data_IF_122438054954
#
_entry.id   IF_122438054954
#
_cell.length_a   1.000
_cell.length_b   1.000
_cell.length_c   1.000
_cell.angle_alpha   90.00
_cell.angle_beta   90.00
_cell.angle_gamma   90.00
#
_symmetry.space_group_name_H-M   'P 1'
#
loop_
_entity.id
_entity.type
_entity.pdbx_description
1 polymer ?
2 non-polymer ?
3 water ?
#
# COMPACT_ATOMS: atom_id res chain seq x y z
N UNK A 1 1.68 -17.54 -7.18
CA UNK A 1 2.71 -16.88 -8.02
C UNK A 1 3.56 -15.81 -7.31
N UNK A 2 4.64 -15.48 -8.01
CA UNK A 2 5.62 -14.50 -7.67
C UNK A 2 5.30 -13.29 -8.55
N UNK A 3 5.23 -12.14 -7.97
CA UNK A 3 4.85 -10.88 -8.64
C UNK A 3 5.95 -9.81 -8.42
N UNK A 4 6.46 -9.30 -9.55
CA UNK A 4 7.52 -8.26 -9.49
C UNK A 4 6.74 -6.94 -9.52
N UNK A 5 7.39 -5.83 -9.19
CA UNK A 5 6.67 -4.59 -9.02
C UNK A 5 6.82 -3.42 -9.95
N UNK A 6 7.29 -3.74 -11.15
CA UNK A 6 7.42 -2.79 -12.25
C UNK A 6 6.04 -2.34 -12.65
N UNK A 7 5.00 -3.11 -12.41
CA UNK A 7 3.63 -2.58 -12.67
C UNK A 7 2.77 -2.69 -11.41
N UNK A 8 1.67 -1.98 -11.20
CA UNK A 8 0.87 -2.23 -9.96
C UNK A 8 0.46 -3.67 -9.79
N UNK A 9 0.51 -4.27 -8.63
CA UNK A 9 0.10 -5.68 -8.49
C UNK A 9 -1.40 -5.89 -8.38
N UNK A 10 -2.08 -5.99 -9.55
CA UNK A 10 -3.52 -6.21 -9.73
C UNK A 10 -3.86 -7.68 -9.98
N UNK A 11 -4.95 -8.11 -9.37
CA UNK A 11 -5.42 -9.52 -9.46
C UNK A 11 -6.88 -9.44 -9.68
N UNK A 12 -7.46 -10.51 -10.22
CA UNK A 12 -8.86 -10.63 -10.46
C UNK A 12 -9.47 -11.31 -9.22
N UNK A 13 -10.46 -10.69 -8.62
CA UNK A 13 -11.18 -11.20 -7.49
C UNK A 13 -12.67 -11.49 -7.78
N UNK A 14 -13.18 -12.55 -7.13
CA UNK A 14 -14.65 -12.77 -7.29
C UNK A 14 -15.27 -12.55 -5.93
N UNK A 15 -16.29 -11.73 -5.73
CA UNK A 15 -16.93 -11.45 -4.49
C UNK A 15 -18.42 -11.19 -4.84
N UNK A 16 -19.27 -11.87 -4.11
CA UNK A 16 -20.70 -11.64 -4.28
C UNK A 16 -21.16 -11.86 -5.69
N UNK A 17 -20.66 -12.90 -6.31
CA UNK A 17 -21.04 -13.29 -7.63
C UNK A 17 -20.52 -12.32 -8.65
N UNK A 18 -19.76 -11.28 -8.20
CA UNK A 18 -19.26 -10.29 -9.18
C UNK A 18 -17.73 -10.35 -9.32
N UNK A 19 -17.29 -9.98 -10.52
CA UNK A 19 -15.88 -9.96 -10.86
C UNK A 19 -15.25 -8.55 -10.88
N UNK A 20 -14.16 -8.41 -10.15
CA UNK A 20 -13.46 -7.09 -10.08
C UNK A 20 -11.99 -7.21 -10.16
N UNK A 21 -11.26 -6.13 -10.37
CA UNK A 21 -9.74 -6.19 -10.36
C UNK A 21 -9.36 -5.42 -9.06
N UNK A 22 -8.37 -5.87 -8.33
CA UNK A 22 -8.05 -5.27 -7.04
C UNK A 22 -6.54 -5.33 -6.91
N UNK A 23 -5.93 -4.41 -6.21
CA UNK A 23 -4.53 -4.20 -5.99
C UNK A 23 -4.03 -4.91 -4.77
N UNK A 24 -3.02 -5.76 -4.79
CA UNK A 24 -2.47 -6.36 -3.58
C UNK A 24 -1.72 -5.26 -2.83
N UNK A 25 -2.16 -4.84 -1.66
CA UNK A 25 -1.57 -3.72 -0.93
C UNK A 25 -1.02 -4.02 0.43
N UNK A 26 0.28 -4.22 0.59
CA UNK A 26 0.97 -4.51 1.85
C UNK A 26 0.87 -3.34 2.78
N UNK A 27 0.57 -2.16 2.24
CA UNK A 27 0.47 -0.94 3.10
C UNK A 27 -0.95 -0.66 3.57
N UNK A 28 -1.92 -1.59 3.39
CA UNK A 28 -3.34 -1.42 3.76
C UNK A 28 -3.58 -2.39 4.89
N UNK A 29 -4.03 -1.98 6.09
CA UNK A 29 -4.18 -3.04 7.13
C UNK A 29 -5.49 -3.80 6.83
N UNK A 30 -6.40 -3.11 6.17
CA UNK A 30 -7.68 -3.71 5.81
C UNK A 30 -7.99 -3.71 4.32
N UNK A 31 -9.03 -4.46 3.95
CA UNK A 31 -9.48 -4.56 2.57
C UNK A 31 -10.58 -3.57 2.24
N UNK A 32 -10.55 -2.72 1.26
CA UNK A 32 -11.64 -1.79 0.97
C UNK A 32 -11.96 -1.80 -0.51
N UNK A 33 -13.26 -1.93 -0.75
CA UNK A 33 -13.66 -2.02 -2.16
C UNK A 33 -14.57 -0.90 -2.57
N UNK A 34 -14.56 -0.49 -3.83
CA UNK A 34 -15.48 0.55 -4.34
C UNK A 34 -16.91 0.25 -3.94
N UNK A 35 -17.86 1.18 -4.13
CA UNK A 35 -19.26 0.92 -3.69
C UNK A 35 -19.80 -0.23 -4.52
N UNK A 36 -20.40 -1.21 -3.86
CA UNK A 36 -20.89 -2.34 -4.64
C UNK A 36 -21.96 -3.08 -3.83
N UNK A 37 -22.74 -3.79 -4.62
CA UNK A 37 -23.88 -4.62 -4.28
C UNK A 37 -23.50 -5.85 -3.45
N UNK A 38 -23.66 -5.69 -2.13
CA UNK A 38 -23.34 -6.74 -1.16
C UNK A 38 -24.47 -6.88 -0.13
N UNK A 39 -24.75 -8.14 0.16
CA UNK A 39 -25.82 -8.50 1.06
C UNK A 39 -25.41 -8.67 2.51
N UNK A 40 -26.36 -8.24 3.36
CA UNK A 40 -26.15 -8.39 4.78
C UNK A 40 -26.20 -7.11 5.59
N UNK A 41 -25.78 -7.35 6.83
CA UNK A 41 -25.71 -6.36 7.89
C UNK A 41 -24.26 -5.86 7.95
N UNK A 42 -24.15 -4.55 7.75
CA UNK A 42 -22.88 -3.85 7.75
C UNK A 42 -22.81 -2.79 8.84
N UNK A 43 -21.62 -2.28 9.12
CA UNK A 43 -21.48 -1.25 10.15
C UNK A 43 -20.42 -0.21 9.82
N UNK A 44 -20.68 1.02 10.27
CA UNK A 44 -19.75 2.11 10.02
C UNK A 44 -18.42 1.80 10.68
N UNK A 45 -17.48 2.41 9.99
CA UNK A 45 -16.07 2.43 10.22
C UNK A 45 -15.64 3.59 9.26
N UNK A 46 -14.44 4.01 9.60
CA UNK A 46 -13.68 5.07 9.00
C UNK A 46 -12.22 4.64 9.02
N UNK A 47 -11.56 4.75 7.87
CA UNK A 47 -10.14 4.34 7.83
C UNK A 47 -9.37 5.51 7.25
N UNK A 48 -8.13 5.67 7.70
CA UNK A 48 -7.30 6.74 7.15
C UNK A 48 -6.42 6.30 5.96
N UNK A 49 -6.10 7.22 5.11
CA UNK A 49 -5.33 7.20 3.91
C UNK A 49 -4.33 8.36 3.78
N UNK A 50 -3.85 8.64 2.56
CA UNK A 50 -2.88 9.70 2.39
C UNK A 50 -3.68 10.99 2.31
N UNK A 51 -4.72 11.05 1.47
CA UNK A 51 -5.46 12.30 1.37
C UNK A 51 -6.44 12.68 2.46
N UNK A 52 -6.59 11.93 3.55
CA UNK A 52 -7.54 12.13 4.63
C UNK A 52 -8.28 10.85 5.08
N UNK A 53 -9.37 10.95 5.90
CA UNK A 53 -10.11 9.78 6.42
C UNK A 53 -11.38 9.51 5.61
N UNK A 54 -11.80 8.24 5.38
CA UNK A 54 -13.03 8.02 4.66
C UNK A 54 -13.96 7.07 5.48
N UNK A 55 -15.23 7.30 5.15
CA UNK A 55 -16.37 6.64 5.76
C UNK A 55 -16.69 5.32 5.07
N UNK A 56 -16.68 4.25 5.84
CA UNK A 56 -16.97 2.97 5.20
C UNK A 56 -17.90 2.04 5.98
N UNK A 57 -18.43 1.07 5.23
CA UNK A 57 -19.33 0.06 5.81
C UNK A 57 -18.60 -1.23 5.96
N UNK A 58 -18.50 -1.74 7.17
CA UNK A 58 -17.82 -2.98 7.41
C UNK A 58 -18.80 -4.16 7.34
N UNK A 59 -18.43 -5.13 6.57
CA UNK A 59 -19.10 -6.40 6.36
C UNK A 59 -18.07 -7.44 6.82
N UNK A 60 -18.57 -8.36 7.64
CA UNK A 60 -17.73 -9.42 8.17
C UNK A 60 -18.09 -10.77 7.54
N UNK A 61 -17.10 -11.69 7.67
CA UNK A 61 -17.30 -13.03 7.13
C UNK A 61 -17.68 -13.05 5.67
N UNK A 62 -17.04 -12.22 4.84
CA UNK A 62 -17.29 -12.17 3.42
C UNK A 62 -16.27 -13.02 2.66
N UNK A 63 -16.80 -13.95 1.87
CA UNK A 63 -16.00 -14.85 1.07
C UNK A 63 -15.48 -14.12 -0.16
N UNK A 64 -14.16 -14.30 -0.35
CA UNK A 64 -13.55 -13.72 -1.53
C UNK A 64 -12.62 -14.74 -2.19
N UNK A 65 -12.67 -14.76 -3.52
CA UNK A 65 -11.72 -15.57 -4.26
C UNK A 65 -10.68 -14.59 -4.84
N UNK A 66 -9.46 -14.69 -4.35
CA UNK A 66 -8.42 -13.76 -4.82
C UNK A 66 -7.44 -14.55 -5.65
N UNK A 67 -7.46 -14.21 -6.92
CA UNK A 67 -6.58 -14.92 -7.86
C UNK A 67 -7.07 -16.37 -7.59
N UNK A 68 -8.37 -16.58 -7.83
CA UNK A 68 -8.98 -17.86 -7.67
C UNK A 68 -8.38 -18.67 -6.53
N UNK A 69 -8.36 -18.15 -5.32
CA UNK A 69 -7.94 -18.73 -4.06
C UNK A 69 -9.00 -18.29 -3.01
N UNK A 70 -9.50 -19.11 -2.13
CA UNK A 70 -10.53 -18.65 -1.21
C UNK A 70 -10.11 -18.04 0.09
N UNK A 71 -10.82 -17.02 0.54
CA UNK A 71 -10.47 -16.45 1.84
C UNK A 71 -11.78 -15.95 2.44
N UNK A 72 -11.95 -15.98 3.76
CA UNK A 72 -13.20 -15.45 4.37
C UNK A 72 -12.82 -14.34 5.35
N UNK A 73 -13.35 -13.15 5.19
CA UNK A 73 -13.00 -12.12 6.14
C UNK A 73 -13.87 -10.90 5.96
N UNK A 74 -13.40 -9.87 6.66
CA UNK A 74 -13.99 -8.54 6.70
C UNK A 74 -13.50 -7.72 5.52
N UNK A 75 -14.46 -7.13 4.87
CA UNK A 75 -14.38 -6.28 3.70
C UNK A 75 -15.10 -4.97 4.06
N UNK A 76 -14.58 -3.84 3.61
CA UNK A 76 -15.00 -2.48 3.83
C UNK A 76 -15.43 -1.93 2.47
N UNK A 77 -16.55 -1.26 2.40
CA UNK A 77 -17.06 -0.81 1.11
C UNK A 77 -17.14 0.70 1.19
N UNK A 78 -16.64 1.39 0.19
CA UNK A 78 -16.65 2.82 0.34
C UNK A 78 -16.17 3.54 -0.91
N UNK A 79 -15.87 4.82 -0.72
CA UNK A 79 -15.46 5.64 -1.87
C UNK A 79 -13.99 5.57 -2.15
N UNK A 80 -13.33 4.42 -2.11
CA UNK A 80 -11.92 4.35 -2.44
C UNK A 80 -11.80 4.57 -3.94
N UNK A 81 -10.70 5.05 -4.44
CA UNK A 81 -10.45 5.22 -5.87
C UNK A 81 -10.14 3.90 -6.58
N UNK A 82 -9.59 2.91 -5.87
CA UNK A 82 -9.23 1.60 -6.30
C UNK A 82 -9.67 0.50 -5.27
N UNK A 83 -9.93 -0.66 -5.81
CA UNK A 83 -10.28 -1.86 -5.03
C UNK A 83 -8.99 -2.28 -4.30
N UNK A 84 -8.93 -2.38 -3.00
CA UNK A 84 -7.61 -2.71 -2.35
C UNK A 84 -7.63 -4.00 -1.55
N UNK A 85 -6.79 -4.96 -1.75
CA UNK A 85 -6.71 -6.17 -0.94
C UNK A 85 -5.65 -5.87 0.12
N UNK A 86 -6.01 -5.78 1.39
CA UNK A 86 -5.15 -5.45 2.51
C UNK A 86 -4.72 -6.65 3.26
N UNK A 87 -3.86 -6.40 4.22
CA UNK A 87 -3.18 -7.45 5.00
C UNK A 87 -4.10 -8.46 5.66
N UNK A 88 -5.28 -8.10 6.01
CA UNK A 88 -6.21 -9.05 6.65
C UNK A 88 -6.54 -10.22 5.74
N UNK A 89 -6.53 -10.09 4.39
CA UNK A 89 -6.76 -11.21 3.51
C UNK A 89 -5.49 -11.63 2.87
N UNK A 90 -4.43 -10.82 2.84
CA UNK A 90 -3.15 -11.27 2.21
C UNK A 90 -2.54 -12.37 3.06
N UNK A 91 -2.71 -12.24 4.37
CA UNK A 91 -2.14 -13.31 5.25
C UNK A 91 -2.88 -14.61 4.96
N UNK A 92 -4.22 -14.47 4.77
CA UNK A 92 -4.97 -15.70 4.47
C UNK A 92 -4.60 -16.37 3.18
N UNK A 93 -4.25 -15.68 2.13
CA UNK A 93 -3.84 -16.37 0.90
C UNK A 93 -2.34 -16.67 0.99
N UNK A 94 -1.74 -16.52 2.19
CA UNK A 94 -0.33 -16.86 2.37
C UNK A 94 0.62 -16.02 1.55
N UNK A 95 0.32 -14.72 1.44
CA UNK A 95 1.22 -13.92 0.57
C UNK A 95 2.45 -13.38 1.24
N UNK A 96 3.69 -13.42 0.74
CA UNK A 96 4.82 -12.81 1.46
C UNK A 96 5.56 -11.79 0.58
N UNK A 97 6.26 -10.97 1.30
CA UNK A 97 7.12 -9.91 0.73
C UNK A 97 8.51 -10.53 0.71
N UNK A 98 9.34 -10.33 -0.30
CA UNK A 98 10.63 -10.95 -0.40
C UNK A 98 11.61 -10.06 -1.11
N UNK A 99 12.75 -9.82 -0.49
CA UNK A 99 13.79 -8.99 -1.17
C UNK A 99 15.17 -9.50 -0.75
N UNK B 1 15.43 -10.63 3.29
CA UNK B 1 14.52 -11.53 4.04
C UNK B 1 13.13 -11.76 3.47
N UNK B 2 12.37 -12.64 4.14
CA UNK B 2 10.99 -12.98 3.80
C UNK B 2 10.15 -12.37 4.95
N UNK B 3 9.27 -11.51 4.53
CA UNK B 3 8.38 -10.71 5.34
C UNK B 3 6.96 -11.28 5.14
N UNK B 4 6.33 -11.70 6.28
CA UNK B 4 4.95 -12.24 6.23
C UNK B 4 4.12 -11.02 6.69
N UNK B 5 2.82 -11.03 6.42
CA UNK B 5 2.06 -9.82 6.71
C UNK B 5 1.14 -9.75 7.87
N UNK B 6 1.38 -10.59 8.91
CA UNK B 6 0.63 -10.59 10.19
C UNK B 6 0.81 -9.25 10.88
N UNK B 7 2.02 -8.64 10.79
CA UNK B 7 2.14 -7.25 11.32
C UNK B 7 2.53 -6.29 10.19
N UNK B 8 2.48 -4.98 10.32
CA UNK B 8 2.90 -4.06 9.24
C UNK B 8 4.34 -4.26 8.80
N UNK B 9 4.62 -4.29 7.49
CA UNK B 9 5.99 -4.58 7.00
C UNK B 9 6.89 -3.35 7.06
N UNK B 10 7.45 -3.12 8.26
CA UNK B 10 8.29 -1.97 8.59
C UNK B 10 9.76 -2.32 8.52
N UNK B 11 10.55 -1.35 8.11
CA UNK B 11 11.96 -1.53 7.86
C UNK B 11 12.77 -0.31 8.22
N UNK B 12 14.06 -0.61 8.54
CA UNK B 12 14.90 0.53 8.85
C UNK B 12 15.58 1.13 7.61
N UNK B 13 15.37 2.44 7.37
CA UNK B 13 15.95 3.17 6.29
C UNK B 13 16.88 4.29 6.83
N UNK B 14 17.89 4.65 6.06
CA UNK B 14 18.90 5.67 6.28
C UNK B 14 18.83 6.55 5.03
N UNK B 15 18.52 7.83 5.25
CA UNK B 15 18.33 8.83 4.27
C UNK B 15 18.82 10.17 4.91
N UNK B 16 19.59 10.89 4.11
CA UNK B 16 20.11 12.16 4.54
C UNK B 16 20.76 12.09 5.90
N UNK B 17 21.56 11.10 6.24
CA UNK B 17 22.21 11.03 7.53
C UNK B 17 21.31 10.57 8.64
N UNK B 18 20.00 10.53 8.42
CA UNK B 18 19.04 10.18 9.49
C UNK B 18 18.40 8.82 9.32
N UNK B 19 18.13 8.26 10.51
CA UNK B 19 17.60 6.90 10.56
C UNK B 19 16.11 6.98 10.72
N UNK B 20 15.29 6.29 9.96
CA UNK B 20 13.84 6.36 10.17
C UNK B 20 13.33 4.96 9.95
N UNK B 21 12.02 4.85 10.17
CA UNK B 21 11.40 3.48 9.95
C UNK B 21 10.34 3.79 8.92
N UNK B 22 10.15 2.91 7.97
CA UNK B 22 9.22 3.07 6.85
C UNK B 22 8.53 1.76 6.50
N UNK B 23 7.36 1.91 5.90
CA UNK B 23 6.51 0.81 5.47
C UNK B 23 6.71 0.32 4.06
N UNK B 24 6.93 -0.94 3.78
CA UNK B 24 7.09 -1.46 2.40
C UNK B 24 5.70 -1.53 1.82
N UNK B 25 5.36 -0.67 0.88
CA UNK B 25 3.98 -0.54 0.40
C UNK B 25 3.80 -0.81 -1.06
N UNK B 26 3.31 -2.01 -1.41
CA UNK B 26 3.13 -2.38 -2.81
C UNK B 26 1.99 -1.62 -3.43
N UNK B 27 1.16 -1.01 -2.62
CA UNK B 27 0.04 -0.20 -3.06
C UNK B 27 0.40 1.25 -3.31
N UNK B 28 1.65 1.66 -3.16
CA UNK B 28 2.08 3.02 -3.42
C UNK B 28 2.99 3.05 -4.64
N UNK B 29 2.63 3.85 -5.67
CA UNK B 29 3.44 3.94 -6.86
C UNK B 29 4.78 4.62 -6.49
N UNK B 30 4.67 5.58 -5.59
CA UNK B 30 5.79 6.43 -5.16
C UNK B 30 6.15 6.36 -3.69
N UNK B 31 7.36 6.80 -3.35
CA UNK B 31 7.89 6.79 -1.97
C UNK B 31 7.59 8.13 -1.34
N UNK B 32 6.90 8.19 -0.27
CA UNK B 32 6.54 9.43 0.41
C UNK B 32 6.90 9.30 1.88
N UNK B 33 7.75 10.29 2.27
CA UNK B 33 8.23 10.37 3.62
C UNK B 33 7.72 11.66 4.24
N UNK B 34 7.69 11.53 5.54
CA UNK B 34 7.33 12.62 6.46
C UNK B 34 8.27 13.81 6.23
N UNK B 35 7.76 14.98 6.61
CA UNK B 35 8.62 16.18 6.49
C UNK B 35 9.96 15.96 7.20
N UNK B 36 10.98 16.35 6.48
CA UNK B 36 12.32 16.19 7.03
C UNK B 36 13.22 17.06 6.16
N UNK B 37 14.33 17.47 6.78
CA UNK B 37 15.32 18.32 6.13
C UNK B 37 16.01 17.57 4.99
N UNK B 38 15.61 17.88 3.74
CA UNK B 38 16.29 17.14 2.69
C UNK B 38 17.15 18.02 1.80
N UNK B 39 18.45 17.76 1.89
CA UNK B 39 19.44 18.45 1.09
C UNK B 39 19.01 18.65 -0.37
N UNK B 40 18.72 19.89 -0.79
CA UNK B 40 18.34 20.20 -2.13
C UNK B 40 17.21 21.13 -2.54
N UNK B 41 16.91 21.04 -3.85
CA UNK B 41 15.93 21.71 -4.66
C UNK B 41 14.82 20.78 -5.15
N UNK B 42 13.60 21.25 -5.41
CA UNK B 42 12.57 20.32 -5.85
C UNK B 42 11.47 20.84 -6.74
N UNK B 43 10.91 19.89 -7.52
CA UNK B 43 9.78 20.23 -8.39
C UNK B 43 8.55 19.79 -7.61
N UNK B 44 7.43 20.46 -7.81
CA UNK B 44 6.20 20.14 -7.07
C UNK B 44 5.50 18.99 -7.80
N UNK B 45 4.69 18.34 -6.96
CA UNK B 45 3.94 17.18 -7.39
C UNK B 45 2.79 16.97 -6.42
N UNK B 46 1.78 16.24 -6.83
CA UNK B 46 0.67 15.93 -5.93
C UNK B 46 0.32 14.46 -6.21
N UNK B 47 0.08 13.80 -5.11
CA UNK B 47 -0.28 12.39 -5.16
C UNK B 47 -1.65 12.18 -4.53
N UNK B 48 -2.25 11.07 -5.01
CA UNK B 48 -3.56 10.68 -4.53
C UNK B 48 -3.54 9.47 -3.58
N UNK B 49 -4.34 9.61 -2.54
CA UNK B 49 -4.47 8.60 -1.53
C UNK B 49 -5.95 8.24 -1.39
N UNK B 50 -6.24 7.60 -0.29
CA UNK B 50 -7.57 7.16 0.06
C UNK B 50 -8.29 8.44 0.49
N UNK B 51 -7.78 9.26 1.42
CA UNK B 51 -8.58 10.46 1.73
C UNK B 51 -8.74 11.55 0.70
N UNK B 52 -8.11 11.50 -0.45
CA UNK B 52 -8.18 12.50 -1.51
C UNK B 52 -6.76 12.76 -2.00
N UNK B 53 -6.33 14.00 -2.15
CA UNK B 53 -4.97 14.26 -2.62
C UNK B 53 -4.00 14.69 -1.54
N UNK B 54 -2.85 15.23 -1.96
CA UNK B 54 -1.89 15.84 -1.05
C UNK B 54 -0.87 16.58 -1.97
N UNK B 55 -0.29 17.61 -1.33
CA UNK B 55 0.72 18.44 -2.02
C UNK B 55 2.07 18.08 -1.42
N UNK B 56 2.90 17.59 -2.34
CA UNK B 56 4.24 17.14 -1.84
C UNK B 56 5.40 17.69 -2.67
N UNK B 57 6.58 17.72 -2.07
CA UNK B 57 7.79 18.18 -2.76
C UNK B 57 8.59 16.97 -3.23
N UNK B 58 8.82 16.90 -4.55
CA UNK B 58 9.56 15.87 -5.17
C UNK B 58 11.04 16.15 -5.42
N UNK B 59 11.92 15.31 -4.87
CA UNK B 59 13.36 15.31 -4.98
C UNK B 59 13.84 14.07 -5.72
N UNK B 60 14.73 14.34 -6.67
CA UNK B 60 15.27 13.29 -7.49
C UNK B 60 16.70 12.95 -7.13
N UNK B 61 17.06 11.72 -7.45
CA UNK B 61 18.43 11.28 -7.22
C UNK B 61 18.81 11.37 -5.77
N UNK B 62 17.89 10.90 -4.92
CA UNK B 62 18.16 10.88 -3.51
C UNK B 62 18.70 9.48 -3.11
N UNK B 63 19.80 9.34 -2.41
CA UNK B 63 20.27 8.02 -2.01
C UNK B 63 19.53 7.61 -0.74
N UNK B 64 19.07 6.37 -0.70
CA UNK B 64 18.43 5.77 0.42
C UNK B 64 18.97 4.37 0.68
N UNK B 65 19.20 3.98 1.92
CA UNK B 65 19.62 2.62 2.24
C UNK B 65 18.39 2.04 2.93
N UNK B 66 17.82 0.98 2.40
CA UNK B 66 16.59 0.34 2.89
C UNK B 66 17.02 -1.03 3.37
N UNK B 67 16.89 -1.33 4.62
CA UNK B 67 17.36 -2.61 5.16
C UNK B 67 18.79 -2.91 4.67
N UNK B 68 19.70 -1.91 4.51
CA UNK B 68 21.07 -2.30 4.12
C UNK B 68 21.33 -2.45 2.63
N UNK B 69 20.30 -2.10 1.83
CA UNK B 69 20.41 -2.13 0.38
C UNK B 69 20.28 -0.67 -0.09
N UNK B 70 21.12 -0.25 -1.00
CA UNK B 70 21.16 1.10 -1.51
C UNK B 70 20.30 1.24 -2.76
N UNK B 71 19.67 2.40 -2.93
CA UNK B 71 18.82 2.54 -4.15
C UNK B 71 18.87 4.03 -4.38
N UNK B 72 18.73 4.56 -5.57
CA UNK B 72 18.81 6.02 -5.80
C UNK B 72 17.50 6.29 -6.56
N UNK B 73 16.71 7.23 -6.10
CA UNK B 73 15.49 7.46 -6.87
C UNK B 73 14.81 8.70 -6.35
N UNK B 74 13.59 8.88 -6.87
CA UNK B 74 12.77 10.02 -6.50
C UNK B 74 12.10 9.76 -5.16
N UNK B 75 12.10 10.74 -4.32
CA UNK B 75 11.53 10.67 -3.00
C UNK B 75 10.62 11.90 -2.83
N UNK B 76 9.43 11.72 -2.30
CA UNK B 76 8.42 12.70 -2.00
C UNK B 76 8.38 12.99 -0.52
N UNK B 77 8.28 14.27 -0.16
CA UNK B 77 8.26 14.72 1.21
C UNK B 77 6.97 15.50 1.48
N UNK B 78 6.34 15.28 2.63
CA UNK B 78 5.09 15.96 2.91
C UNK B 78 4.19 15.25 3.92
N UNK B 79 2.93 15.71 3.99
CA UNK B 79 1.89 15.25 4.88
C UNK B 79 1.49 13.80 4.97
N UNK B 80 2.34 12.82 5.09
CA UNK B 80 1.92 11.42 5.23
C UNK B 80 2.01 11.10 6.71
N UNK B 81 1.21 10.15 7.17
CA UNK B 81 1.21 9.77 8.59
C UNK B 81 2.30 8.77 8.94
N UNK B 82 2.81 8.07 7.93
CA UNK B 82 3.82 7.05 8.02
C UNK B 82 4.79 7.22 6.82
N UNK B 83 6.04 6.87 7.01
CA UNK B 83 7.01 6.95 5.90
C UNK B 83 6.67 5.77 4.99
N UNK B 84 6.57 5.88 3.71
CA UNK B 84 6.20 4.79 2.83
C UNK B 84 7.18 4.52 1.72
N UNK B 85 7.64 3.31 1.58
CA UNK B 85 8.54 2.93 0.45
C UNK B 85 7.61 2.39 -0.65
N UNK B 86 7.47 3.03 -1.79
CA UNK B 86 6.62 2.69 -2.89
C UNK B 86 7.34 1.95 -3.96
N UNK B 87 6.54 1.45 -4.89
CA UNK B 87 7.12 0.64 -5.94
C UNK B 87 8.25 1.32 -6.70
N UNK B 88 8.46 2.61 -6.78
CA UNK B 88 9.67 3.10 -7.51
C UNK B 88 10.94 2.65 -6.82
N UNK B 89 10.97 2.47 -5.50
CA UNK B 89 12.14 1.96 -4.81
C UNK B 89 12.07 0.48 -4.54
N UNK B 90 10.91 -0.13 -4.36
CA UNK B 90 10.77 -1.57 -4.15
C UNK B 90 11.30 -2.33 -5.34
N UNK B 91 11.23 -1.84 -6.57
CA UNK B 91 11.78 -2.66 -7.68
C UNK B 91 13.29 -2.62 -7.67
N UNK B 92 13.89 -1.54 -7.18
CA UNK B 92 15.36 -1.47 -7.10
C UNK B 92 15.96 -2.34 -6.03
N UNK B 93 15.26 -2.73 -4.99
CA UNK B 93 15.87 -3.62 -4.01
C UNK B 93 15.56 -5.06 -4.35
N UNK B 94 14.92 -5.29 -5.50
CA UNK B 94 14.63 -6.68 -5.86
C UNK B 94 13.39 -7.18 -5.08
N UNK B 95 12.48 -6.31 -4.61
CA UNK B 95 11.37 -6.82 -3.83
C UNK B 95 10.25 -7.43 -4.67
N UNK B 96 9.77 -8.64 -4.33
CA UNK B 96 8.68 -9.28 -5.02
C UNK B 96 7.59 -9.70 -4.05
N UNK B 97 6.47 -9.98 -4.60
CA UNK B 97 5.32 -10.43 -3.73
C UNK B 97 5.08 -11.89 -4.06
N UNK B 98 4.85 -12.82 -3.12
CA UNK B 98 4.63 -14.20 -3.46
C UNK B 98 3.46 -14.82 -2.74
N UNK B 99 2.68 -15.58 -3.46
CA UNK B 99 1.55 -16.31 -2.87
C UNK B 99 1.30 -17.57 -3.68
X LIG C 1 -7.19 1.86 9.98
X LIG C 1 -6.45 2.64 8.86
X LIG C 1 -3.12 4.29 9.05
X LIG C 1 -2.76 3.79 10.30
X LIG C 1 -2.78 4.60 11.44
X LIG C 1 -3.13 5.96 11.35
X LIG C 1 -3.47 5.64 8.96
X LIG C 1 -3.50 6.48 10.10
X LIG C 1 -3.79 6.20 7.73
X LIG C 1 -3.85 7.83 9.99
X LIG C 1 -4.14 7.54 7.66
X LIG C 1 -4.19 8.35 8.77
X LIG C 1 -4.67 2.10 3.93
X LIG C 1 -3.79 2.96 3.08
X LIG C 1 -5.96 1.08 2.12
X LIG C 1 -2.62 2.52 2.61
X LIG C 1 -1.81 3.48 1.87
X LIG C 1 -0.27 4.02 5.41
X LIG C 1 -1.14 6.05 4.41
X LIG C 1 -1.27 2.96 0.50
X LIG C 1 -2.06 3.43 -0.73
X LIG C 1 -1.81 4.85 -1.24
X LIG C 1 -7.03 3.58 8.32
X LIG C 1 -5.22 2.17 8.58
X LIG C 1 -4.47 2.78 7.52
X LIG C 1 -3.10 3.35 7.90
X LIG C 1 -4.35 1.92 6.29
X LIG C 1 -4.00 0.78 6.04
X LIG C 1 -4.76 2.66 5.25
X LIG C 1 -4.17 4.08 2.85
X LIG C 1 -6.09 1.87 3.39
X LIG C 1 -6.87 1.09 4.41
X LIG C 1 -0.74 3.97 2.90
X LIG C 1 -1.12 4.55 4.28
X LIG C 1 -1.15 1.56 0.44
X LIG C 1 -2.32 5.88 -0.79
X LIG C 1 -0.96 5.03 -2.25
X LIG C 1 -0.63 6.25 -2.92
X LIG C 1 0.64 6.95 -2.34
X LIG C 1 0.69 6.89 -0.84
X LIG C 1 -0.48 6.05 -4.42
X LIG C 1 0.24 5.18 -4.96
X LIG C 1 -1.15 6.96 -5.15
X LIG C 1 -1.12 6.95 -6.60
X LIG C 1 -2.19 6.01 -7.22
X LIG C 1 -3.54 6.27 -6.53
X LIG C 1 -4.29 7.38 -6.94
X LIG C 1 -5.48 7.71 -6.27
X LIG C 1 -5.95 6.93 -5.23
X LIG C 1 -3.99 5.49 -5.44
X LIG C 1 -5.24 5.81 -4.79
X LIG C 1 -3.30 4.36 -4.99
X LIG C 1 -5.70 5.00 -3.74
X LIG C 1 -3.79 3.57 -3.94
X LIG C 1 -4.96 3.89 -3.31
X LIG C 1 -0.89 8.33 -7.11
X LIG C 1 -1.34 9.35 -6.55
X LIG C 1 -0.13 8.53 -8.17
#
# INVERSE_FOLDING_TARGET
>A
PQVTLWQRPLVTIKIGGQLKEALLDTGADDTVLEEMSLPGAWKPKMIGGIGGFIKVRQYDQILIEICGHKAIGTVLVGPTPVNIIGRNLLTQIGCTLNF
>B
PQVTLWQRPLVTIKIGGQLKEALLDTGADDTVLEEMSLPGAWKPKMIGGIGGFIKVRQYDQILIEICGHKAIGTVLVGPTPVNIIGRNLLTQIGCTLNF
>C hetero
1 LP1 C1 C2 C7 C8 C9 C10 C11 C12 C13 C14 C15 C16 C20 C21 C24 N26 C27 C30 C31 C32 C33 C35 O3 N4 C5 C6 C17 O18 N19 O22 C23 C25 C28 C29 O34 O36 N37 C38 C39 C40 C41 O42 N43 C44 C45 C46 C47 C48 C49 C50 C51 C52 C53 C54 C55 C56 O57 N58
#
